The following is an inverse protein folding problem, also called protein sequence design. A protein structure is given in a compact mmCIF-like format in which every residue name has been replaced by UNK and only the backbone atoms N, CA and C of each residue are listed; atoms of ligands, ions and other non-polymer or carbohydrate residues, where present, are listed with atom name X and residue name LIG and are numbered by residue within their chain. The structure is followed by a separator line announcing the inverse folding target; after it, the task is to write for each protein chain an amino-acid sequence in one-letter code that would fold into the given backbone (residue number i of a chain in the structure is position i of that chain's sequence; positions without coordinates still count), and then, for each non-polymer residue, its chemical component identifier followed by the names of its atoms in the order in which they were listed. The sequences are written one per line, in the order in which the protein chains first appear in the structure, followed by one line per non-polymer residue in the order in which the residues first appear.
data_IF_454595364292
#
_entry.id   IF_454595364292
#
_cell.length_a   1.000
_cell.length_b   1.000
_cell.length_c   1.000
_cell.angle_alpha   90.00
_cell.angle_beta   90.00
_cell.angle_gamma   90.00
#
_symmetry.space_group_name_H-M   'P 1'
#
loop_
_entity.id
_entity.type
_entity.pdbx_description
1 polymer ?
#
# COMPACT_ATOMS: atom_id res chain seq x y z
N UNK A 1 19.83 -7.62 12.17
CA UNK A 1 19.44 -6.22 11.85
C UNK A 1 19.87 -6.21 10.74
N UNK A 2 19.79 -6.22 9.42
CA UNK A 2 20.55 -6.10 8.42
C UNK A 2 20.11 -4.33 7.97
N UNK A 3 21.08 -3.58 7.86
CA UNK A 3 20.73 -2.10 7.75
C UNK A 3 19.91 -1.56 7.03
N UNK A 4 18.76 -0.93 7.02
CA UNK A 4 17.83 -0.51 5.99
C UNK A 4 18.75 0.33 4.80
N UNK A 5 18.95 0.22 3.77
CA UNK A 5 19.78 1.05 3.07
C UNK A 5 18.78 2.20 2.51
N UNK A 6 19.72 2.77 1.90
CA UNK A 6 19.17 4.19 1.24
C UNK A 6 18.74 4.51 0.41
N UNK A 7 17.46 3.23 -0.24
CA UNK A 7 16.74 3.43 -1.49
C UNK A 7 15.82 4.34 -0.86
N UNK A 8 15.77 5.46 -1.66
CA UNK A 8 14.90 6.02 -1.24
C UNK A 8 13.62 5.48 -2.60
N UNK A 9 12.75 7.10 -2.41
CA UNK A 9 11.50 6.76 -3.03
C UNK A 9 11.76 8.39 -3.98
N UNK A 10 12.96 8.53 -4.66
CA UNK A 10 12.87 10.19 -5.55
C UNK A 10 12.62 10.18 -6.78
N UNK A 11 12.49 10.86 -7.58
CA UNK A 11 11.85 10.99 -8.44
C UNK A 11 12.92 10.59 -9.44
N UNK A 12 14.15 10.45 -9.48
CA UNK A 12 15.05 9.45 -10.39
C UNK A 12 14.90 8.32 -9.98
N UNK A 13 14.76 7.59 -8.40
CA UNK A 13 14.44 6.43 -8.51
C UNK A 13 13.08 5.89 -9.25
N UNK A 14 12.10 6.21 -9.24
CA UNK A 14 11.10 5.85 -9.88
C UNK A 14 10.74 5.65 -11.21
N UNK A 15 11.51 6.91 -12.12
CA UNK A 15 12.12 6.59 -13.21
C UNK A 15 13.36 5.88 -13.95
N UNK A 16 14.39 5.40 -13.00
CA UNK A 16 15.43 4.78 -12.99
C UNK A 16 15.04 3.71 -13.62
N UNK A 17 14.34 3.20 -13.65
CA UNK A 17 14.69 1.78 -14.18
C UNK A 17 15.50 0.58 -13.78
N UNK A 18 15.91 0.92 -12.16
CA UNK A 18 16.75 0.35 -11.51
C UNK A 18 15.51 -0.33 -11.31
N UNK A 19 16.34 -2.28 -10.94
CA UNK A 19 15.58 -2.80 -10.15
C UNK A 19 15.67 -2.70 -8.42
N UNK A 20 14.53 -2.71 -7.44
CA UNK A 20 14.92 -2.64 -6.07
C UNK A 20 15.56 -3.55 -5.96
N UNK A 21 16.54 -2.84 -4.43
CA UNK A 21 17.54 -3.81 -4.16
C UNK A 21 17.25 -4.20 -2.79
N UNK A 22 15.91 -4.04 -1.74
CA UNK A 22 15.22 -4.27 -0.58
C UNK A 22 14.22 -3.82 -0.41
N UNK A 23 13.63 -3.84 0.50
CA UNK A 23 12.55 -2.68 1.30
C UNK A 23 12.94 -1.59 1.69
N UNK A 24 12.58 -0.89 1.81
CA UNK A 24 12.72 0.59 2.26
C UNK A 24 12.02 0.85 3.59
N UNK A 25 12.42 2.09 4.40
CA UNK A 25 11.49 2.40 5.82
C UNK A 25 10.36 3.11 5.00
N UNK A 26 8.62 2.47 6.06
CA UNK A 26 7.59 2.40 5.38
C UNK A 26 7.36 4.01 5.23
N UNK A 27 8.48 5.17 6.22
CA UNK A 27 8.16 6.59 5.92
C UNK A 27 8.76 6.94 4.27
N UNK A 28 8.92 6.16 3.82
CA UNK A 28 9.44 6.84 2.31
C UNK A 28 7.92 7.28 2.23
N UNK A 29 7.00 6.27 2.18
CA UNK A 29 5.95 6.35 1.62
C UNK A 29 4.44 7.16 2.28
N UNK A 30 5.36 8.06 3.06
CA UNK A 30 4.34 8.95 3.63
C UNK A 30 4.76 10.40 3.31
N UNK A 31 3.53 11.08 3.65
CA UNK A 31 4.27 13.00 2.92
C UNK A 31 5.51 12.97 3.62
N UNK A 32 6.19 13.48 3.38
CA UNK A 32 7.35 14.18 3.98
C UNK A 32 7.03 15.64 4.77
N UNK A 33 7.29 16.03 5.84
CA UNK A 33 7.07 17.85 6.18
C UNK A 33 6.78 18.71 5.52
N UNK A 34 7.88 18.93 4.33
CA UNK A 34 7.73 19.95 3.13
C UNK A 34 6.58 19.33 2.08
N UNK A 35 5.59 18.36 2.13
CA UNK A 35 4.67 17.81 1.05
C UNK A 35 3.76 19.39 1.23
N UNK A 36 3.57 19.64 -0.31
CA UNK A 36 2.47 20.52 -0.58
C UNK A 36 0.97 19.63 -1.13
N UNK A 37 0.02 20.22 -1.01
CA UNK A 37 -0.90 20.05 -2.27
C UNK A 37 -0.62 18.98 -3.38
N UNK A 38 -1.45 18.27 -3.58
CA UNK A 38 -1.07 17.54 -5.53
C UNK A 38 -1.27 18.61 -6.28
N UNK A 39 -0.07 18.96 -6.80
CA UNK A 39 -0.18 19.64 -8.06
C UNK A 39 -1.30 19.23 -9.28
N UNK A 40 -1.95 17.72 -9.47
CA UNK A 40 -2.78 17.62 -9.89
C UNK A 40 -3.81 16.84 -9.65
N UNK A 41 -5.34 16.60 -9.91
CA UNK A 41 -6.14 15.59 -9.69
C UNK A 41 -5.79 14.43 -10.49
N UNK A 42 -5.64 13.14 -9.34
CA UNK A 42 -5.56 11.90 -10.36
C UNK A 42 -7.34 11.26 -10.45
N UNK A 43 -7.59 11.01 -11.65
CA UNK A 43 -8.88 10.55 -12.12
C UNK A 43 -8.83 9.39 -12.97
N UNK A 44 -7.88 8.55 -13.12
CA UNK A 44 -7.74 7.48 -14.15
C UNK A 44 -7.92 6.47 -13.47
N UNK A 45 -7.84 5.69 -14.03
CA UNK A 45 -8.16 3.55 -14.10
C UNK A 45 -5.91 3.64 -14.56
N UNK A 46 -5.53 3.27 -13.17
CA UNK A 46 -4.02 2.73 -13.12
C UNK A 46 -4.11 1.43 -13.64
N UNK A 47 -3.26 1.39 -14.59
CA UNK A 47 -2.84 0.09 -15.56
C UNK A 47 -1.72 -0.37 -14.94
N UNK A 48 -1.62 -1.47 -14.71
CA UNK A 48 -0.46 -2.27 -13.85
C UNK A 48 -0.17 -3.69 -14.19
N UNK A 49 1.15 -3.48 -15.11
CA UNK A 49 1.70 -4.69 -15.49
C UNK A 49 1.62 -6.36 -14.68
N UNK A 50 1.84 -7.06 -15.20
CA UNK A 50 2.47 -8.50 -14.21
C UNK A 50 3.66 -8.11 -14.42
N UNK A 51 4.55 -8.52 -13.06
CA UNK A 51 5.76 -8.36 -12.67
C UNK A 51 6.33 -9.26 -11.97
N UNK A 52 7.78 -9.66 -12.52
CA UNK A 52 8.99 -10.49 -11.09
C UNK A 52 9.21 -9.67 -10.07
N UNK A 53 8.82 -9.97 -8.78
CA UNK A 53 9.17 -9.70 -7.76
C UNK A 53 10.39 -9.85 -7.08
N UNK A 54 10.69 -8.75 -6.36
CA UNK A 54 12.27 -9.14 -6.05
C UNK A 54 12.52 -9.39 -4.35
N UNK A 55 13.29 -10.20 -4.04
CA UNK A 55 13.73 -9.90 -2.64
C UNK A 55 15.40 -10.04 -2.21
N UNK A 56 15.47 -10.08 -1.29
CA UNK A 56 17.18 -9.93 -1.14
C UNK A 56 17.46 -11.45 0.00
N UNK A 57 16.19 -11.84 -0.03
CA UNK A 57 16.43 -13.06 0.38
C UNK A 57 15.70 -14.15 -0.12
N UNK A 58 15.83 -15.55 0.11
CA UNK A 58 15.56 -16.89 -0.63
C UNK A 58 13.91 -16.20 -0.58
N UNK A 59 13.25 -15.44 -1.43
CA UNK A 59 11.83 -15.50 -1.20
C UNK A 59 10.91 -16.38 -1.53
N UNK A 60 11.39 -17.59 -2.06
CA UNK A 60 10.27 -18.56 -2.13
C UNK A 60 11.57 -19.87 -2.92
N UNK A 61 11.26 -21.07 -1.43
CA UNK A 61 11.81 -22.39 -2.34
C UNK A 61 10.83 -22.85 -3.32
N UNK A 62 9.76 -22.83 -3.72
CA UNK A 62 8.89 -23.19 -4.54
C UNK A 62 8.39 -22.14 -5.68
N UNK A 63 8.33 -21.68 -6.96
CA UNK A 63 8.30 -20.17 -7.30
C UNK A 63 6.37 -20.97 -8.06
N UNK A 64 6.49 -21.96 -8.15
CA UNK A 64 4.75 -22.21 -8.51
C UNK A 64 3.75 -23.06 -7.85
N UNK A 65 2.49 -22.02 -7.47
CA UNK A 65 1.60 -23.02 -6.69
C UNK A 65 0.48 -23.61 -7.64
N UNK A 66 0.02 -24.32 -8.04
CA UNK A 66 -1.27 -24.29 -8.57
C UNK A 66 -1.13 -24.43 -10.50
N UNK A 67 0.12 -24.71 -10.71
CA UNK A 67 0.78 -23.69 -11.83
C UNK A 67 0.33 -22.44 -11.84
N UNK A 68 0.12 -22.08 -11.13
CA UNK A 68 0.66 -20.46 -11.47
C UNK A 68 2.14 -19.75 -10.39
N UNK A 69 2.48 -18.74 -10.69
CA UNK A 69 3.64 -18.21 -10.10
C UNK A 69 3.55 -17.61 -8.39
N UNK A 70 3.75 -17.49 -7.59
CA UNK A 70 3.82 -16.74 -6.59
C UNK A 70 5.10 -15.23 -6.73
N UNK A 71 5.67 -15.83 -7.30
CA UNK A 71 6.87 -14.91 -7.63
C UNK A 71 6.62 -13.36 -8.89
N UNK A 72 5.39 -13.70 -9.42
CA UNK A 72 4.53 -12.05 -9.94
C UNK A 72 3.38 -11.39 -9.53
N UNK A 73 3.77 -10.44 -9.19
CA UNK A 73 2.83 -9.26 -8.74
C UNK A 73 1.56 -9.60 -10.33
N UNK A 74 0.59 -9.07 -10.04
CA UNK A 74 -0.77 -9.60 -10.72
C UNK A 74 -0.78 -8.74 -11.56
N UNK A 75 -0.73 -8.53 -13.04
CA UNK A 75 -1.33 -7.73 -13.73
C UNK A 75 -2.75 -6.97 -13.37
N UNK A 76 -3.29 -5.71 -13.25
CA UNK A 76 -4.49 -5.54 -12.75
C UNK A 76 -4.87 -4.16 -13.25
N UNK A 77 -5.94 -3.91 -13.67
CA UNK A 77 -6.18 -2.25 -13.74
C UNK A 77 -7.23 -1.80 -12.38
N UNK A 78 -6.46 -0.60 -11.82
CA UNK A 78 -7.12 -0.09 -10.61
C UNK A 78 -7.94 1.25 -10.66
N UNK A 79 -9.31 1.59 -10.81
CA UNK A 79 -9.79 2.58 -10.88
C UNK A 79 -9.89 3.25 -9.66
N UNK A 80 -8.38 4.74 -9.85
CA UNK A 80 -8.49 5.92 -8.57
C UNK A 80 -9.05 7.36 -9.38
N UNK A 81 -9.69 7.76 -8.06
CA UNK A 81 -9.88 9.53 -8.08
C UNK A 81 -9.29 9.55 -6.88
N UNK A 82 -9.33 11.22 -7.02
CA UNK A 82 -8.32 11.60 -5.95
C UNK A 82 -9.46 12.95 -5.13
N UNK A 83 -9.27 13.24 -3.73
CA UNK A 83 -9.72 14.80 -3.42
C UNK A 83 -9.05 15.03 -2.07
N UNK A 84 -8.90 16.05 -2.21
CA UNK A 84 -8.26 16.80 -0.93
C UNK A 84 -7.14 15.85 0.23
N UNK A 85 -6.21 15.85 -1.10
CA UNK A 85 -4.86 14.63 -0.30
C UNK A 85 -5.53 13.53 -0.06
N UNK A 86 -6.19 12.74 -0.25
CA UNK A 86 -6.86 11.76 -0.69
C UNK A 86 -6.90 10.33 -1.74
N UNK A 87 -6.01 9.61 -1.88
CA UNK A 87 -6.45 8.64 -2.95
C UNK A 87 -7.35 7.29 -2.98
N UNK A 88 -8.49 7.32 -3.80
CA UNK A 88 -9.23 6.61 -3.51
C UNK A 88 -9.83 5.74 -4.26
N UNK A 89 -9.61 4.45 -4.31
CA UNK A 89 -9.81 3.37 -5.07
C UNK A 89 -11.73 3.33 -5.50
N UNK A 90 -11.85 2.92 -6.57
CA UNK A 90 -13.37 2.98 -6.88
C UNK A 90 -13.75 1.88 -6.82
N UNK A 91 -12.67 0.91 -7.43
CA UNK A 91 -13.54 -0.37 -6.23
C UNK A 91 -12.04 -0.90 -5.29
N UNK A 92 -13.30 -1.50 -4.09
CA UNK A 92 -12.44 -2.12 -2.78
C UNK A 92 -12.63 -3.18 -2.47
N UNK A 93 -13.18 -4.36 -3.35
CA UNK A 93 -13.00 -5.51 -3.05
C UNK A 93 -12.27 -6.19 -3.71
N UNK A 94 -12.14 -7.26 -3.63
CA UNK A 94 -11.14 -8.25 -4.51
C UNK A 94 -10.95 -8.04 -6.16
N UNK A 95 -10.01 -7.28 -6.49
CA UNK A 95 -9.92 -7.68 -7.56
C UNK A 95 -8.97 -8.70 -8.51
N UNK A 96 -9.90 -9.66 -9.01
CA UNK A 96 -9.23 -10.79 -9.81
C UNK A 96 -8.46 -10.20 -11.06
N UNK A 97 -7.42 -11.26 -11.09
CA UNK A 97 -6.40 -10.63 -12.17
C UNK A 97 -6.67 -11.46 -13.10
N UNK A 98 -7.43 -10.45 -14.68
CA UNK A 98 -8.27 -10.79 -15.71
C UNK A 98 -7.32 -12.05 -16.86
N UNK A 99 -5.80 -12.59 -16.22
CA UNK A 99 -5.09 -13.40 -16.86
C UNK A 99 -3.89 -13.47 -16.31
N UNK A 100 -3.03 -14.16 -17.57
CA UNK A 100 -1.61 -14.29 -16.62
C UNK A 100 -1.07 -15.48 -16.10
N UNK A 101 0.36 -15.13 -15.42
CA UNK A 101 0.74 -16.45 -14.87
C UNK A 101 0.90 -16.12 -13.13
N UNK A 102 0.20 -14.83 -12.46
CA UNK A 102 0.59 -14.55 -11.07
C UNK A 102 -0.65 -15.04 -10.64
N UNK A 103 -0.53 -15.76 -9.25
CA UNK A 103 -1.14 -16.81 -8.30
C UNK A 103 -1.64 -15.86 -7.43
N UNK A 104 -1.75 -14.31 -7.35
CA UNK A 104 -2.26 -13.37 -6.47
C UNK A 104 -3.26 -12.78 -7.51
N UNK A 105 -4.30 -12.24 -6.75
CA UNK A 105 -5.89 -11.23 -6.71
C UNK A 105 -5.28 -10.04 -5.89
N UNK A 106 -5.25 -9.23 -5.84
CA UNK A 106 -5.22 -7.90 -5.00
C UNK A 106 -6.40 -7.03 -4.89
N UNK A 107 -6.37 -6.43 -3.69
CA UNK A 107 -7.38 -5.94 -2.67
C UNK A 107 -6.77 -4.49 -2.28
N UNK A 108 -7.20 -2.96 -3.33
CA UNK A 108 -6.94 -1.84 -2.79
C UNK A 108 -7.50 -0.94 -1.41
N UNK A 109 -6.94 -0.41 -0.80
CA UNK A 109 -7.35 0.52 0.06
C UNK A 109 -7.03 2.21 -0.28
N UNK A 110 -7.69 2.80 0.55
CA UNK A 110 -7.50 4.35 0.61
C UNK A 110 -6.17 4.49 0.47
N UNK A 111 -5.66 5.15 -0.93
CA UNK A 111 -3.99 6.34 -0.12
C UNK A 111 -3.77 7.60 0.15
N UNK A 112 -2.81 8.25 -0.56
CA UNK A 112 -2.60 9.66 -0.19
C UNK A 112 -2.17 10.32 -1.76
N UNK A 113 -2.23 11.44 -1.86
CA UNK A 113 -1.82 12.17 -2.66
C UNK A 113 -1.14 13.26 -2.26
N UNK A 114 0.01 13.78 -2.91
CA UNK A 114 0.54 15.11 -2.36
C UNK A 114 1.60 15.42 -3.58
N UNK A 115 2.23 16.90 -3.23
CA UNK A 115 3.53 17.13 -4.03
C UNK A 115 4.53 16.98 -3.05
N UNK A 116 5.76 17.06 -3.56
CA UNK A 116 7.15 16.69 -2.73
C UNK A 116 8.21 17.81 -4.08
N UNK A 117 8.87 18.78 -3.49
CA UNK A 117 9.68 19.87 -4.12
C UNK A 117 10.20 19.05 -5.24
N UNK A 118 11.28 17.88 -4.39
CA UNK A 118 12.12 16.96 -5.50
C UNK A 118 11.24 16.64 -6.51
N UNK A 119 9.87 16.21 -6.64
CA UNK A 119 9.72 15.64 -8.03
C UNK A 119 9.28 16.49 -9.07
N UNK A 120 10.11 17.44 -9.45
CA UNK A 120 9.97 18.49 -10.22
C UNK A 120 8.47 18.79 -11.11
N UNK A 121 7.52 19.13 -10.33
CA UNK A 121 6.47 19.49 -10.54
C UNK A 121 5.11 17.70 -11.10
N UNK A 122 6.20 17.00 -10.69
CA UNK A 122 4.69 15.96 -10.84
C UNK A 122 4.23 15.66 -8.99
N UNK A 123 2.81 15.37 -8.90
CA UNK A 123 2.14 15.24 -7.50
C UNK A 123 2.51 13.36 -7.68
N UNK A 124 2.63 13.13 -6.54
CA UNK A 124 2.84 12.13 -5.83
C UNK A 124 1.71 11.55 -5.17
N UNK A 125 1.49 9.75 -6.09
CA UNK A 125 0.28 8.86 -4.96
C UNK A 125 1.00 7.73 -4.65
N UNK A 126 0.44 7.59 -3.39
CA UNK A 126 0.76 6.62 -2.72
C UNK A 126 -0.99 5.26 -2.40
N UNK A 127 -0.63 4.03 -2.72
CA UNK A 127 -1.95 3.59 -1.70
C UNK A 127 -1.49 1.87 -1.21
N UNK A 128 -1.76 1.53 -0.53
CA UNK A 128 -1.68 0.56 -0.10
C UNK A 128 -2.61 -0.66 -0.38
N UNK A 129 -1.96 -2.00 -0.26
CA UNK A 129 -2.57 -2.85 -0.76
C UNK A 129 -2.76 -4.62 -0.01
N UNK A 130 -3.17 -5.06 -0.71
CA UNK A 130 -3.26 -6.58 0.11
C UNK A 130 -2.95 -7.95 -1.31
N UNK A 131 -2.16 -8.62 -1.29
CA UNK A 131 -2.52 -9.98 -1.98
C UNK A 131 -2.55 -10.97 -1.39
N UNK A 132 -3.74 -11.88 -2.15
CA UNK A 132 -4.74 -12.88 -1.77
C UNK A 132 -4.52 -13.88 -2.63
N UNK A 133 -5.34 -14.86 -2.71
CA UNK A 133 -5.85 -15.76 -3.63
C UNK A 133 -7.06 -16.59 -3.30
N UNK A 134 -7.73 -17.30 -4.05
CA UNK A 134 -8.47 -18.14 -3.53
C UNK A 134 -8.46 -19.15 -2.64
N UNK A 135 -7.39 -19.54 -2.60
CA UNK A 135 -7.47 -20.80 -1.75
C UNK A 135 -6.90 -20.80 -0.38
N UNK A 136 -6.41 -19.56 0.04
CA UNK A 136 -6.52 -19.29 1.06
C UNK A 136 -6.72 -18.04 2.34
N UNK A 137 -7.05 -17.91 3.23
CA UNK A 137 -6.96 -16.49 3.92
C UNK A 137 -6.27 -15.82 4.00
N UNK A 138 -4.75 -16.08 3.70
CA UNK A 138 -3.60 -15.43 3.99
C UNK A 138 -3.04 -14.48 3.27
N UNK A 139 -2.96 -13.37 3.63
CA UNK A 139 -2.62 -11.81 2.65
C UNK A 139 -1.41 -11.24 3.08
N UNK A 140 -0.62 -10.76 1.83
CA UNK A 140 0.29 -10.44 1.80
C UNK A 140 0.08 -8.71 2.26
N UNK A 141 0.87 -7.81 2.60
CA UNK A 141 -0.01 -6.53 2.94
C UNK A 141 1.42 -5.39 2.06
N UNK A 142 0.93 -4.60 1.46
CA UNK A 142 2.44 -3.65 0.59
C UNK A 142 1.34 -2.39 0.55
N UNK A 143 2.85 -1.77 0.42
CA UNK A 143 2.66 0.01 -0.47
C UNK A 143 3.28 0.29 -1.92
N UNK A 144 2.52 0.85 -2.55
CA UNK A 144 3.27 0.91 -3.80
C UNK A 144 3.16 2.70 -3.85
N UNK A 145 3.90 3.27 -5.06
CA UNK A 145 4.02 4.79 -5.03
C UNK A 145 4.50 4.87 -6.20
N UNK A 146 3.91 6.04 -6.84
CA UNK A 146 3.72 6.30 -8.15
C UNK A 146 4.04 8.10 -8.23
N UNK A 147 4.76 8.67 -9.28
CA UNK A 147 4.46 10.22 -9.57
C UNK A 147 3.94 10.22 -10.97
N UNK A 148 2.85 11.51 -10.94
CA UNK A 148 2.54 11.89 -12.40
C UNK A 148 1.91 13.01 -12.14
N UNK A 149 1.66 13.34 -13.68
CA UNK A 149 1.35 14.78 -14.00
C UNK A 149 0.45 14.73 -15.17
N UNK A 150 0.16 15.76 -15.93
CA UNK A 150 -0.43 15.96 -17.17
C UNK A 150 0.17 15.04 -18.31
N UNK A 151 1.08 14.57 -18.55
CA UNK A 151 2.24 14.16 -19.43
C UNK A 151 2.09 12.94 -19.36
N UNK A 152 2.27 12.15 -18.22
CA UNK A 152 2.41 10.78 -17.57
C UNK A 152 2.66 10.62 -15.92
N UNK A 153 2.90 9.16 -16.22
CA UNK A 153 3.04 8.16 -15.18
C UNK A 153 4.62 7.74 -14.59
N UNK A 154 5.22 7.30 -13.58
CA UNK A 154 6.54 6.95 -13.41
C UNK A 154 5.87 5.14 -13.68
N UNK A 155 6.92 4.03 -13.96
CA UNK A 155 6.44 3.24 -12.62
C UNK A 155 5.99 3.02 -11.61
N UNK A 156 5.27 2.02 -11.10
CA UNK A 156 4.68 2.06 -9.73
C UNK A 156 5.84 1.10 -9.25
N UNK A 157 6.63 1.95 -7.75
CA UNK A 157 7.43 0.52 -7.19
C UNK A 157 6.61 0.19 -5.98
N UNK A 158 6.91 -0.63 -5.50
CA UNK A 158 6.21 -1.95 -4.51
C UNK A 158 7.18 -2.14 -3.95
N UNK A 159 6.67 -2.20 -2.25
CA UNK A 159 7.09 -3.36 -1.38
C UNK A 159 6.22 -4.44 -0.76
N UNK A 160 5.99 -5.28 0.04
CA UNK A 160 5.69 -6.19 0.75
C UNK A 160 6.37 -5.98 1.97
N UNK A 161 6.04 -6.08 3.15
CA UNK A 161 6.59 -6.01 4.21
C UNK A 161 5.59 -6.48 5.15
N UNK A 162 4.29 -6.85 5.38
CA UNK A 162 4.22 -7.93 6.02
C UNK A 162 2.73 -8.80 5.69
N UNK A 163 2.54 -10.28 6.74
CA UNK A 163 2.06 -11.23 6.35
C UNK A 163 1.53 -11.44 7.35
N UNK A 164 0.12 -12.22 6.90
CA UNK A 164 -0.55 -12.64 8.46
C UNK A 164 -0.52 -13.85 8.68
N UNK A 165 0.17 -14.65 8.24
CA UNK A 165 0.82 -16.06 8.44
C UNK A 165 1.45 -16.81 6.98
N UNK A 166 1.88 -17.46 7.71
CA UNK A 166 2.94 -18.47 6.47
C UNK A 166 2.30 -19.99 6.14
N UNK A 167 1.17 -20.32 5.35
CA UNK A 167 0.25 -21.64 5.10
C UNK A 167 0.89 -22.40 3.61
N UNK A 168 0.21 -21.76 2.68
CA UNK A 168 0.83 -22.35 1.57
C UNK A 168 2.44 -22.29 1.07
N UNK A 169 2.29 -21.08 1.24
CA UNK A 169 3.92 -20.79 1.09
C UNK A 169 4.45 -20.53 2.48
N UNK A 170 5.20 -21.63 2.67
CA UNK A 170 5.67 -21.51 4.38
C UNK A 170 7.06 -20.46 4.23
N UNK A 171 7.68 -19.83 3.31
CA UNK A 171 8.81 -18.62 3.34
C UNK A 171 7.76 -17.40 3.90
N UNK A 172 8.68 -16.87 4.70
CA UNK A 172 7.93 -15.18 5.13
C UNK A 172 8.28 -14.66 3.69
N UNK A 173 7.34 -13.69 3.41
CA UNK A 173 7.66 -13.16 1.96
C UNK A 173 7.69 -11.43 1.97
N UNK A 174 9.16 -11.70 1.76
CA UNK A 174 9.67 -10.01 1.66
C UNK A 174 9.64 -9.74 0.31
N UNK A 175 9.15 -8.76 -0.68
CA UNK A 175 8.72 -8.47 -1.67
C UNK A 175 9.05 -7.06 -2.06
N UNK A 176 9.85 -6.67 -3.50
CA UNK A 176 9.19 -5.56 -3.82
C UNK A 176 9.70 -5.40 -5.29
N UNK A 177 8.79 -4.61 -6.31
CA UNK A 177 9.47 -3.89 -7.27
C UNK A 177 8.82 -2.83 -7.80
N UNK A 178 9.00 -2.93 -9.25
CA UNK A 178 8.88 -1.68 -10.36
C UNK A 178 7.95 -2.31 -11.01
N UNK A 179 6.71 -1.87 -10.89
CA UNK A 179 5.67 -2.71 -11.77
C UNK A 179 5.60 -1.40 -13.45
N UNK A 180 5.70 -1.76 -14.65
CA UNK A 180 5.70 -1.19 -15.51
C UNK A 180 4.23 -0.67 -15.77
N UNK A 181 4.07 0.82 -15.70
CA UNK A 181 2.55 1.06 -15.65
C UNK A 181 1.28 2.23 -16.64
N UNK A 182 0.64 2.51 -17.36
CA UNK A 182 -0.31 3.10 -17.28
C UNK A 182 -1.69 3.83 -17.37
N UNK A 183 -1.85 4.80 -17.69
CA UNK A 183 -3.02 5.45 -17.45
C UNK A 183 -4.06 5.81 -18.64
N UNK A 184 -5.50 5.71 -18.11
CA UNK A 184 -6.66 5.72 -18.97
C UNK A 184 -7.51 6.73 -18.11
N UNK A 185 -8.23 7.96 -18.75
CA UNK A 185 -8.86 8.62 -18.19
C UNK A 185 -10.01 7.66 -17.83
N UNK A 186 -10.21 8.23 -16.20
CA UNK A 186 -12.07 7.96 -16.05
C UNK A 186 -12.60 8.98 -16.68
N UNK A 187 -14.16 7.66 -16.75
CA UNK A 187 -15.02 8.37 -17.98
C UNK A 187 -16.20 8.58 -17.21
N UNK A 188 -17.31 9.82 -17.25
CA UNK A 188 -18.59 9.54 -17.07
C UNK A 188 -18.08 10.07 -15.34
N UNK A 189 -19.08 10.48 -14.63
CA UNK A 189 -19.32 10.47 -13.23
C UNK A 189 -18.89 9.69 -12.28
N UNK A 190 -17.95 8.84 -12.52
CA UNK A 190 -17.89 7.87 -11.78
C UNK A 190 -16.32 8.40 -10.82
N UNK A 191 -15.96 9.09 -11.18
CA UNK A 191 -15.27 9.87 -10.22
C UNK A 191 -15.94 10.21 -8.76
N UNK A 192 -16.61 11.41 -9.28
CA UNK A 192 -17.59 12.13 -8.09
C UNK A 192 -18.43 11.00 -7.38
N UNK A 193 -19.05 9.91 -7.75
CA UNK A 193 -19.64 9.10 -6.77
C UNK A 193 -19.07 8.46 -6.02
N UNK A 194 -17.73 7.98 -6.19
CA UNK A 194 -16.47 7.38 -5.51
C UNK A 194 -15.88 8.37 -4.41
N UNK A 195 -16.33 9.48 -4.83
CA UNK A 195 -15.44 10.51 -3.49
C UNK A 195 -16.87 11.18 -2.80
N UNK A 196 -17.77 11.28 -3.33
CA UNK A 196 -19.25 11.19 -2.46
C UNK A 196 -19.30 10.01 -1.34
N UNK A 197 -19.30 8.90 -1.80
CA UNK A 197 -19.65 7.77 -0.97
C UNK A 197 -18.15 7.61 0.24
N UNK A 198 -17.04 8.03 -0.23
CA UNK A 198 -15.67 7.99 0.25
C UNK A 198 -15.97 8.46 1.43
N UNK A 199 -16.43 9.93 0.98
CA UNK A 199 -16.62 10.90 1.98
C UNK A 199 -17.41 11.12 3.44
N UNK A 200 -18.57 10.23 2.98
CA UNK A 200 -19.90 9.51 3.80
C UNK A 200 -19.07 8.45 4.96
N UNK A 201 -18.12 7.76 4.39
CA UNK A 201 -17.67 6.70 5.25
C UNK A 201 -16.50 7.56 5.91
N UNK A 202 -15.61 8.10 5.46
CA UNK A 202 -15.02 9.09 6.32
C UNK A 202 -15.50 9.97 7.59
N UNK A 203 -16.60 10.51 7.37
CA UNK A 203 -17.23 11.23 8.22
C UNK A 203 -18.01 10.14 9.23
N UNK A 204 -18.38 8.73 8.89
CA UNK A 204 -19.15 7.61 10.00
C UNK A 204 -17.39 6.96 10.49
N UNK A 205 -16.06 7.45 10.63
CA UNK A 205 -15.25 6.95 11.19
C UNK A 205 -15.30 7.66 12.60
N UNK A 206 -14.59 6.52 13.74
CA UNK A 206 -14.16 6.96 15.01
C UNK A 206 -13.03 7.74 15.08
N UNK A 207 -12.96 8.71 15.66
CA UNK A 207 -11.66 9.22 15.69
C UNK A 207 -10.52 8.66 16.17
N UNK A 208 -9.50 8.80 15.92
CA UNK A 208 -8.09 8.39 16.26
C UNK A 208 -7.38 8.94 17.19
N UNK A 209 -6.93 8.22 18.43
CA UNK A 209 -6.34 9.61 19.26
C UNK A 209 -5.11 8.74 19.27
N UNK A 210 -4.18 9.73 19.98
CA UNK A 210 -2.76 8.93 20.32
C UNK A 210 -2.85 8.16 21.81
N UNK A 211 -1.90 6.93 22.08
CA UNK A 211 -2.26 6.19 23.15
C UNK A 211 -1.64 7.73 24.70
N UNK A 212 -1.38 9.03 24.02
CA UNK A 212 -0.78 9.72 25.27
C UNK A 212 -1.97 10.35 25.76
N UNK A 213 -3.18 10.34 24.82
CA UNK A 213 -4.55 11.16 25.28
C UNK A 213 -5.45 10.09 26.03
N UNK A 214 -5.01 8.51 26.02
CA UNK A 214 -6.38 7.91 26.61
C UNK A 214 -6.26 8.31 28.23
N UNK A 215 -7.88 8.12 28.46
CA UNK A 215 -8.22 8.84 30.08
C UNK A 215 -7.17 8.70 30.71
N UNK A 216 -6.98 9.36 31.96
CA UNK A 216 -6.52 8.86 33.21
C UNK A 216 -7.40 7.60 33.71
N UNK A 217 -7.78 7.12 33.89
CA UNK A 217 -8.83 6.46 34.07
C UNK A 217 -7.73 4.71 33.83
N UNK A 218 -6.67 4.54 33.14
CA UNK A 218 -6.57 3.00 32.60
C UNK A 218 -5.05 3.55 33.62
N UNK A 219 -4.49 2.49 34.13
CA UNK A 219 -3.21 2.72 34.29
C UNK A 219 -1.95 2.13 33.92
N UNK A 220 -1.28 3.14 33.87
CA UNK A 220 -0.19 2.65 32.61
C UNK A 220 0.77 1.64 32.33
N UNK A 221 0.69 1.03 33.62
CA UNK A 221 1.06 -0.80 33.64
C UNK A 221 0.34 -1.70 33.01
N UNK A 222 -1.13 -1.24 32.79
CA UNK A 222 -1.94 -1.76 31.94
C UNK A 222 -1.71 -1.86 30.21
N UNK A 223 -1.36 -0.77 30.13
CA UNK A 223 -1.14 -0.24 28.59
C UNK A 223 0.36 -0.75 28.44
N UNK A 224 0.89 -1.01 29.15
CA UNK A 224 2.57 -1.28 28.75
C UNK A 224 2.48 -2.92 28.94
N UNK A 225 1.38 -3.61 29.62
CA UNK A 225 1.04 -5.37 29.23
C UNK A 225 0.15 -5.55 28.20
N UNK A 226 -0.33 -4.75 27.35
CA UNK A 226 -0.90 -4.45 26.02
C UNK A 226 -0.04 -5.19 24.53
N UNK A 227 1.33 -4.46 24.89
CA UNK A 227 2.20 -4.86 23.86
C UNK A 227 2.94 -6.29 24.16
N UNK A 228 2.66 -7.05 25.35
CA UNK A 228 3.54 -8.25 25.95
C UNK A 228 2.76 -9.47 26.21
N UNK A 229 3.31 -10.27 25.12
CA UNK A 229 3.21 -11.91 25.29
C UNK A 229 3.64 -12.88 24.30
N UNK A 230 3.13 -13.63 24.31
CA UNK A 230 3.84 -14.05 22.83
C UNK A 230 3.14 -13.85 21.71
N UNK A 231 4.58 -13.81 20.93
CA UNK A 231 4.07 -12.90 19.45
C UNK A 231 4.30 -11.21 19.69
N UNK A 232 4.81 -11.05 20.87
CA UNK A 232 5.02 -9.32 21.51
C UNK A 232 5.96 -8.78 20.10
N UNK A 233 6.86 -9.54 19.47
CA UNK A 233 7.52 -9.17 18.49
C UNK A 233 7.44 -9.46 17.12
N UNK A 234 5.88 -9.54 16.71
CA UNK A 234 5.12 -9.27 15.50
C UNK A 234 4.20 -9.03 15.48
N UNK A 235 3.87 -8.12 16.38
CA UNK A 235 2.58 -7.19 16.87
C UNK A 235 3.18 -5.80 15.74
N UNK A 236 2.35 -5.86 15.06
CA UNK A 236 2.37 -4.29 14.12
C UNK A 236 1.29 -3.19 14.65
N UNK A 237 0.38 -3.30 15.18
CA UNK A 237 -0.64 -1.94 15.79
C UNK A 237 -1.57 -2.60 16.67
N UNK A 238 -1.70 -2.28 18.10
CA UNK A 238 -1.90 -2.29 19.38
C UNK A 238 -3.48 -1.16 19.12
N UNK A 239 -4.95 -1.16 19.61
CA UNK A 239 -5.47 -0.45 19.95
C UNK A 239 -6.18 -0.83 20.90
N UNK A 240 -7.23 0.44 21.37
CA UNK A 240 -8.43 0.20 22.24
C UNK A 240 -9.47 1.19 21.61
N UNK A 241 -10.42 0.79 22.04
CA UNK A 241 -11.86 1.52 21.57
C UNK A 241 -12.70 2.10 22.78
N UNK A 242 -13.09 3.04 23.06
CA UNK A 242 -13.39 3.57 24.37
C UNK A 242 -14.23 4.39 23.65
N UNK A 243 -15.44 4.51 24.53
CA UNK A 243 -16.83 5.54 24.17
C UNK A 243 -16.47 6.15 22.23
N UNK A 244 -16.36 5.34 21.87
CA UNK A 244 -16.23 5.76 20.32
C UNK A 244 -15.24 6.16 20.17
N UNK A 245 -14.15 6.55 20.42
CA UNK A 245 -12.80 6.59 19.91
C UNK A 245 -12.25 5.37 20.34
N UNK A 246 -11.10 5.48 19.04
CA UNK A 246 -9.67 4.65 18.89
C UNK A 246 -9.31 4.92 19.65
N UNK A 247 -7.86 4.63 19.93
CA UNK A 247 -6.68 4.59 20.40
C UNK A 247 -5.48 3.74 20.34
N UNK A 248 -4.32 3.95 19.76
CA UNK A 248 -3.40 3.42 18.78
C UNK A 248 -2.12 4.14 19.03
#
# INVERSE_FOLDING_TARGET
MAGLRTDKLTFEELFGGTRPTGLVDNSAFMPPDDAGLPHQVFAYRLQLAETEMASDKVMLSQRRYHNLRADLFPGVDVPFASKDGDLIPLERGLIRAPGGDSYWDITVSPGKVWSVPGDRGFSRGVFPFELSNVLENDTHHGLASFVYDDTGISPVRFQIAVETKNFMIPETFDASGNIDAGVEPLTGGQAQAAIAAYAGEVADHWPLRAWSDLPGAVPKALLDDVAKGAYSDTEIVSGLVIDGEIYA
#
